data_IF_279007094324
#
_entry.id   IF_279007094324
#
_cell.length_a   1.000
_cell.length_b   1.000
_cell.length_c   1.000
_cell.angle_alpha   90.00
_cell.angle_beta   90.00
_cell.angle_gamma   90.00
#
_symmetry.space_group_name_H-M   'P 1'
#
loop_
_entity.id
_entity.type
_entity.pdbx_description
1 polymer ?
#
# COMPACT_ATOMS: atom_id res chain seq x y z
N UNK A 1 -17.47 0.46 -1.51
CA UNK A 1 -16.33 -0.16 -2.05
C UNK A 1 -14.62 0.96 -1.85
N UNK A 2 -14.67 2.18 -2.72
CA UNK A 2 -13.55 3.02 -2.51
C UNK A 2 -14.10 3.75 -1.67
N UNK A 3 -14.89 4.41 -1.35
CA UNK A 3 -15.28 5.63 -0.11
C UNK A 3 -15.27 4.16 1.64
N UNK A 4 -15.07 2.71 1.46
CA UNK A 4 -15.32 2.19 2.31
C UNK A 4 -13.70 1.77 3.11
N UNK A 5 -12.53 2.79 2.28
CA UNK A 5 -11.79 1.67 2.32
C UNK A 5 -11.10 0.77 3.80
N UNK A 6 -11.32 1.33 4.79
CA UNK A 6 -11.08 1.09 5.85
C UNK A 6 -11.51 -0.17 6.32
N UNK A 7 -13.11 -0.56 5.76
CA UNK A 7 -13.92 -1.63 6.11
C UNK A 7 -13.11 -2.95 5.75
N UNK A 8 -13.22 -2.00 4.43
CA UNK A 8 -12.47 -3.33 3.33
C UNK A 8 -10.97 -4.18 3.70
N UNK A 9 -10.24 -2.84 4.37
CA UNK A 9 -8.66 -3.60 4.73
C UNK A 9 -8.90 -4.17 5.75
N UNK A 10 -9.98 -3.51 6.21
CA UNK A 10 -10.27 -4.82 7.77
C UNK A 10 -10.47 -6.13 7.46
N UNK A 11 -11.78 -6.35 6.71
CA UNK A 11 -12.16 -7.67 6.07
C UNK A 11 -10.79 -8.41 5.36
N UNK A 12 -10.30 -7.52 4.64
CA UNK A 12 -8.83 -8.04 3.67
C UNK A 12 -7.69 -9.13 4.19
N UNK A 13 -7.64 -7.99 5.54
CA UNK A 13 -6.09 -8.78 6.79
C UNK A 13 -6.97 -9.64 7.64
N UNK A 14 -8.33 -10.01 7.80
CA UNK A 14 -8.73 -10.95 8.65
C UNK A 14 -8.96 -12.27 7.30
N UNK A 15 -9.34 -11.85 6.28
CA UNK A 15 -9.31 -12.98 5.29
C UNK A 15 -7.63 -13.38 5.26
N UNK A 16 -6.14 -12.50 4.96
CA UNK A 16 -5.11 -12.95 4.86
C UNK A 16 -4.64 -13.72 5.79
N UNK A 17 -5.23 -13.34 7.48
CA UNK A 17 -5.24 -14.19 8.54
C UNK A 17 -5.58 -15.84 8.33
N UNK A 18 -6.61 -15.96 8.23
CA UNK A 18 -7.22 -17.26 7.28
C UNK A 18 -6.30 -18.17 6.73
N UNK A 19 -6.10 -17.24 5.65
CA UNK A 19 -5.50 -17.75 4.22
C UNK A 19 -4.45 -18.08 4.77
N UNK A 20 -3.27 -17.43 5.36
CA UNK A 20 -2.09 -18.00 5.89
C UNK A 20 -1.87 -19.38 6.99
N UNK A 21 -2.92 -19.32 7.78
CA UNK A 21 -2.99 -20.43 8.70
C UNK A 21 -3.15 -22.00 7.61
N UNK A 22 -4.01 -21.19 6.72
CA UNK A 22 -4.40 -22.70 6.08
C UNK A 22 -3.21 -22.81 4.79
N UNK A 23 -2.41 -22.17 4.49
CA UNK A 23 -1.14 -22.68 3.48
C UNK A 23 0.01 -22.99 4.72
N UNK A 24 -0.03 -22.73 5.97
CA UNK A 24 1.22 -22.72 6.88
C UNK A 24 1.73 -21.70 6.45
N UNK A 25 1.47 -20.42 5.96
CA UNK A 25 2.32 -20.40 6.15
C UNK A 25 2.92 -19.12 7.57
N UNK A 26 4.10 -19.11 7.78
CA UNK A 26 4.10 -18.12 9.14
C UNK A 26 4.53 -16.94 9.17
N UNK A 27 3.10 -15.75 8.66
CA UNK A 27 3.38 -14.48 8.81
C UNK A 27 2.78 -14.23 10.61
N UNK A 28 3.85 -13.46 11.29
CA UNK A 28 3.94 -12.97 12.65
C UNK A 28 2.55 -11.63 12.28
N UNK A 29 1.97 -11.18 13.56
CA UNK A 29 0.63 -10.12 13.63
C UNK A 29 1.55 -8.87 13.21
N UNK A 30 2.67 -8.48 13.32
CA UNK A 30 3.08 -7.24 13.06
C UNK A 30 3.44 -7.50 11.39
N UNK A 31 4.03 -8.55 10.56
CA UNK A 31 4.41 -8.74 9.43
C UNK A 31 3.09 -8.43 8.83
N UNK A 32 1.95 -9.13 9.26
CA UNK A 32 0.52 -8.73 8.41
C UNK A 32 -0.21 -7.58 8.35
N UNK A 33 -0.08 -6.60 9.96
CA UNK A 33 -0.40 -5.67 10.00
C UNK A 33 -0.07 -4.54 9.32
N UNK A 34 1.67 -4.68 9.26
CA UNK A 34 2.38 -3.66 8.72
C UNK A 34 2.80 -4.01 7.26
N UNK A 35 2.14 -4.74 6.26
CA UNK A 35 1.82 -5.56 5.13
C UNK A 35 0.17 -4.78 4.88
N UNK A 36 -0.82 -4.56 5.16
CA UNK A 36 -1.95 -4.25 5.36
C UNK A 36 -1.78 -2.95 5.15
N UNK A 37 -1.00 -2.11 6.16
CA UNK A 37 -0.93 -0.75 6.18
C UNK A 37 -0.35 -0.18 4.89
N UNK A 38 0.85 -1.04 4.55
CA UNK A 38 1.55 -0.64 3.54
C UNK A 38 0.81 -0.96 2.16
N UNK A 39 0.05 -2.10 1.74
CA UNK A 39 -0.73 -1.83 1.16
C UNK A 39 -2.02 -0.87 0.90
N UNK A 40 -2.39 -0.62 1.45
CA UNK A 40 -3.60 0.71 1.76
C UNK A 40 -3.07 1.90 1.59
N UNK A 41 -2.04 2.50 2.05
CA UNK A 41 -0.82 3.71 1.72
C UNK A 41 -0.82 3.68 0.67
N UNK A 42 -0.07 2.23 -0.34
CA UNK A 42 -0.10 2.65 -1.89
C UNK A 42 -1.07 2.87 -2.67
N UNK A 43 -2.22 2.32 -2.22
CA UNK A 43 -3.46 2.68 -3.29
C UNK A 43 -3.58 4.16 -3.40
N UNK A 44 -4.12 4.57 -4.52
CA UNK A 44 -4.57 5.84 -4.82
C UNK A 44 -6.05 5.88 -4.53
N UNK A 45 -6.54 6.86 -3.83
CA UNK A 45 -7.90 6.88 -3.37
C UNK A 45 -8.51 8.55 -3.86
N UNK A 46 -9.43 8.55 -3.55
CA UNK A 46 -9.96 10.16 -3.79
C UNK A 46 -9.92 10.85 -2.58
N UNK A 47 -9.72 10.23 -1.33
CA UNK A 47 -9.58 11.17 -0.39
C UNK A 47 -7.99 11.49 -0.06
N UNK A 48 -6.77 10.52 -1.19
CA UNK A 48 -5.49 10.44 -0.65
C UNK A 48 -5.06 12.29 0.10
N UNK A 49 -4.08 12.31 1.00
CA UNK A 49 -4.07 13.79 1.16
C UNK A 49 -2.65 13.82 0.45
N UNK A 50 -2.35 15.40 -0.04
CA UNK A 50 -1.08 15.85 -0.93
C UNK A 50 0.29 15.29 -0.67
N UNK A 51 0.44 14.81 0.67
CA UNK A 51 0.85 13.85 1.52
C UNK A 51 1.14 13.00 2.65
N UNK A 52 1.22 11.73 2.54
CA UNK A 52 1.01 10.64 3.74
C UNK A 52 2.19 10.42 4.18
N UNK A 53 2.52 10.41 5.22
CA UNK A 53 3.42 9.39 6.01
C UNK A 53 2.93 8.38 6.85
N UNK A 54 3.43 7.07 6.79
CA UNK A 54 3.64 6.13 7.15
C UNK A 54 4.92 5.40 7.99
N UNK A 55 4.81 4.85 9.21
CA UNK A 55 5.95 4.41 9.75
C UNK A 55 5.92 2.71 9.78
N UNK A 56 6.74 1.70 9.60
CA UNK A 56 6.44 0.53 8.89
C UNK A 56 7.60 -0.11 9.90
N UNK A 57 8.25 -1.23 10.29
CA UNK A 57 8.65 -2.17 11.43
C UNK A 57 9.54 -2.99 10.58
N UNK A 58 8.89 -3.22 9.12
CA UNK A 58 9.70 -3.96 7.87
C UNK A 58 9.89 -3.14 7.25
N UNK A 59 10.71 -3.58 5.67
CA UNK A 59 11.36 -2.81 4.78
C UNK A 59 9.98 -3.10 4.22
N UNK A 60 8.72 -3.13 3.92
CA UNK A 60 8.04 -3.44 2.83
C UNK A 60 7.89 -3.27 1.52
N UNK A 61 8.89 -1.50 1.01
CA UNK A 61 8.44 -0.46 0.01
C UNK A 61 10.11 -1.53 -0.71
N UNK A 62 11.42 -1.84 -0.24
CA UNK A 62 12.09 -2.45 -1.13
C UNK A 62 11.61 -3.88 -1.35
N UNK A 63 10.94 -4.54 -0.61
CA UNK A 63 10.68 -5.40 -0.30
C UNK A 63 10.00 -6.18 -2.26
N UNK A 64 8.89 -5.25 -1.81
CA UNK A 64 7.89 -5.13 -2.94
C UNK A 64 8.05 -4.23 -4.47
N UNK A 65 9.30 -3.66 -4.12
CA UNK A 65 10.02 -3.19 -5.54
C UNK A 65 10.94 -4.04 -6.25
N UNK A 66 11.68 -4.66 -5.19
CA UNK A 66 12.40 -5.77 -5.73
C UNK A 66 11.85 -6.92 -6.44
N UNK A 67 10.60 -7.47 -5.50
CA UNK A 67 9.56 -8.02 -6.52
C UNK A 67 9.03 -8.01 -7.75
N UNK A 68 8.57 -6.60 -7.40
CA UNK A 68 8.18 -5.89 -9.20
C UNK A 68 8.97 -6.13 -10.02
N UNK A 69 10.12 -5.25 -9.48
CA UNK A 69 11.57 -5.63 -10.55
C UNK A 69 12.08 -7.28 -11.27
N UNK A 70 11.44 -8.14 -10.72
CA UNK A 70 12.03 -9.43 -10.60
C UNK A 70 13.26 -10.01 -9.80
N UNK A 71 13.30 -9.16 -8.92
CA UNK A 71 14.35 -9.67 -7.89
C UNK A 71 13.58 -10.16 -7.11
N UNK A 72 14.25 -10.98 -5.96
CA UNK A 72 13.46 -11.54 -4.79
C UNK A 72 14.79 -11.51 -3.83
N UNK A 73 14.55 -10.19 -2.82
CA UNK A 73 14.84 -10.37 -1.60
C UNK A 73 14.00 -10.45 -0.20
N UNK A 74 14.65 -11.35 0.80
CA UNK A 74 14.01 -11.11 2.30
C UNK A 74 13.82 -10.12 2.98
N UNK A 75 12.31 -10.24 3.16
CA UNK A 75 11.70 -8.90 3.87
C UNK A 75 12.51 -8.79 5.24
N UNK A 76 13.18 -7.77 5.42
CA UNK A 76 13.83 -7.03 6.31
C UNK A 76 13.59 -6.32 7.54
N UNK A 77 13.38 -7.05 8.93
CA UNK A 77 12.88 -5.91 10.54
C UNK A 77 13.69 -5.06 10.07
N UNK A 78 13.41 -3.57 9.82
CA UNK A 78 13.86 -2.43 9.62
C UNK A 78 12.79 -1.43 9.62
N UNK A 79 13.26 -0.77 10.77
CA UNK A 79 11.94 0.27 11.15
C UNK A 79 12.17 1.25 9.97
N UNK A 80 11.30 1.54 9.29
CA UNK A 80 11.23 2.83 7.60
C UNK A 80 9.87 3.43 8.04
N UNK A 81 10.70 5.11 7.94
CA UNK A 81 8.86 6.10 7.99
C UNK A 81 9.04 6.23 5.70
N UNK A 82 7.45 5.97 5.34
CA UNK A 82 7.85 6.03 3.99
C UNK A 82 6.72 7.64 3.85
N UNK A 83 7.28 8.57 3.04
CA UNK A 83 6.28 9.47 2.66
C UNK A 83 5.88 8.86 1.13
N UNK A 84 4.90 9.54 1.47
CA UNK A 84 4.01 9.24 -0.42
C UNK A 84 3.57 10.81 -0.74
N UNK A 85 3.74 11.12 -2.04
CA UNK A 85 3.52 12.26 -2.70
C UNK A 85 2.35 12.12 -3.82
N UNK A 86 0.86 11.99 -3.77
CA UNK A 86 0.64 11.72 -4.69
C UNK A 86 0.72 12.36 -5.97
N UNK A 87 0.84 11.96 -7.23
CA UNK A 87 0.60 12.88 -8.20
C UNK A 87 -0.39 13.69 -8.82
N UNK A 88 -1.55 13.36 -8.36
CA UNK A 88 -2.69 13.84 -8.18
C UNK A 88 -3.70 13.67 -6.89
N UNK A 89 -4.58 14.66 -6.41
CA UNK A 89 -4.97 14.65 -5.28
C UNK A 89 -6.32 14.62 -5.71
N UNK A 90 -7.50 14.12 -5.51
CA UNK A 90 -8.93 14.30 -6.09
C UNK A 90 -9.84 14.86 -5.19
N UNK A 91 -8.81 15.26 -4.05
CA UNK A 91 -10.16 16.15 -2.74
C UNK A 91 -11.71 15.94 -2.65
N UNK A 92 -11.69 14.54 -3.00
CA UNK A 92 -13.27 13.78 -2.99
C UNK A 92 -14.25 13.99 -4.06
N UNK A 93 -13.49 14.75 -5.22
CA UNK A 93 -13.98 14.53 -6.63
C UNK A 93 -13.85 13.07 -7.08
N UNK A 94 -15.38 12.69 -7.33
CA UNK A 94 -15.25 11.30 -7.76
C UNK A 94 -15.57 11.06 -9.23
N UNK A 95 -15.87 11.97 -9.37
CA UNK A 95 -15.84 11.88 -11.62
C UNK A 95 -14.40 11.99 -11.79
N UNK A 96 -13.89 13.41 -11.30
CA UNK A 96 -12.35 13.08 -11.65
C UNK A 96 -11.25 12.36 -11.37
N UNK A 97 -11.67 11.38 -9.92
CA UNK A 97 -11.07 10.36 -10.05
C UNK A 97 -11.39 8.87 -10.94
N UNK A 98 -12.61 8.89 -11.05
CA UNK A 98 -13.18 7.68 -12.13
C UNK A 98 -12.68 7.85 -13.09
N UNK A 99 -12.81 9.21 -13.86
CA UNK A 99 -12.06 9.65 -15.39
C UNK A 99 -10.54 9.27 -15.40
N UNK A 100 -9.61 9.97 -14.61
CA UNK A 100 -8.31 9.57 -14.18
C UNK A 100 -7.73 8.52 -14.11
N UNK A 101 -8.49 7.36 -12.81
CA UNK A 101 -7.70 6.45 -12.37
C UNK A 101 -8.45 5.24 -13.01
N UNK A 102 -10.03 4.93 -12.98
CA UNK A 102 -10.65 4.06 -12.90
C UNK A 102 -10.63 3.92 -14.63
N UNK A 103 -10.86 5.17 -15.18
CA UNK A 103 -11.06 4.71 -17.16
C UNK A 103 -9.68 4.80 -17.87
N UNK A 104 -8.87 5.82 -17.56
CA UNK A 104 -7.79 5.92 -18.23
C UNK A 104 -6.31 5.42 -17.66
N UNK A 105 -6.53 5.07 -15.90
CA UNK A 105 -5.50 4.51 -15.36
C UNK A 105 -5.10 2.86 -15.56
N UNK A 106 -6.07 2.35 -15.97
CA UNK A 106 -5.62 1.08 -16.54
C UNK A 106 -4.72 0.70 -17.58
N UNK A 107 -4.38 1.97 -18.44
CA UNK A 107 -3.43 1.86 -19.51
C UNK A 107 -2.38 1.43 -18.76
N UNK A 108 -2.14 2.46 -17.67
CA UNK A 108 -0.58 3.16 -17.61
C UNK A 108 -0.48 2.19 -16.36
N UNK A 109 -1.04 1.45 -15.95
CA UNK A 109 -0.61 1.14 -14.33
C UNK A 109 -0.60 2.02 -13.45
N UNK A 110 -1.58 3.15 -13.48
CA UNK A 110 -1.47 4.40 -12.09
C UNK A 110 -2.08 3.68 -11.22
N UNK A 111 -2.08 3.05 -10.72
CA UNK A 111 -3.35 2.49 -9.37
C UNK A 111 -2.42 2.66 -8.10
N UNK A 112 -0.94 2.73 -8.01
CA UNK A 112 -0.45 2.63 -7.32
C UNK A 112 0.75 3.90 -6.96
N UNK A 113 1.15 4.72 -5.98
CA UNK A 113 1.96 5.27 -6.09
C UNK A 113 3.19 5.37 -6.54
N UNK A 114 3.71 6.33 -7.06
CA UNK A 114 5.41 6.25 -7.67
C UNK A 114 5.95 7.26 -7.05
N UNK A 115 5.99 8.19 -6.38
CA UNK A 115 6.54 9.27 -5.89
C UNK A 115 6.62 8.76 -4.29
N UNK A 116 7.68 7.97 -3.96
CA UNK A 116 7.75 7.37 -2.63
C UNK A 116 9.23 7.24 -1.98
N UNK A 117 9.37 8.31 -0.51
CA UNK A 117 10.48 8.37 -0.09
C UNK A 117 10.97 7.89 1.16
N UNK A 118 11.32 6.59 1.06
CA UNK A 118 11.91 6.01 2.39
C UNK A 118 13.32 6.23 3.48
N UNK A 119 13.08 6.37 4.76
CA UNK A 119 13.80 7.00 5.60
C UNK A 119 14.10 5.59 6.61
N UNK A 120 14.92 5.28 6.69
CA UNK A 120 15.59 5.04 8.67
C UNK A 120 15.16 5.90 9.84
N UNK A 121 14.54 6.06 10.11
CA UNK A 121 14.60 6.96 11.70
C UNK A 121 16.15 6.40 12.55
N UNK A 122 16.47 7.72 12.65
CA UNK A 122 17.63 7.55 13.24
C UNK A 122 17.12 7.45 14.93
#
# INVERSE_FOLDING_TARGET
MVCEKDQFYAEFTSFLRALSADVGANLNDDQLMGLTRYQESMIIDPFTPPALTVDLDYDFHEYFEAAYLGSSIGLQEKATRMTITPEHCFQGDLELYARTIVWYGRKSNKFRHSNVKVVVPS
#
